data_IF_149371137232
#
_entry.id   IF_149371137232
#
_cell.length_a   1.000
_cell.length_b   1.000
_cell.length_c   1.000
_cell.angle_alpha   90.00
_cell.angle_beta   90.00
_cell.angle_gamma   90.00
#
_symmetry.space_group_name_H-M   'P 1'
#
loop_
_entity.id
_entity.type
_entity.pdbx_description
1 polymer ?
#
# COMPACT_ATOMS: atom_id res chain seq x y z
N UNK A 1 -19.99 29.77 38.41
CA UNK A 1 -18.68 29.06 37.82
C UNK A 1 -19.02 27.89 36.93
N UNK A 2 -19.69 28.59 35.35
CA UNK A 2 -19.98 28.29 34.29
C UNK A 2 -19.18 27.36 33.86
N UNK A 3 -19.13 26.31 33.02
CA UNK A 3 -18.50 25.23 32.11
C UNK A 3 -18.58 24.13 32.03
N UNK A 4 -20.25 23.75 31.53
CA UNK A 4 -20.72 23.01 30.97
C UNK A 4 -19.84 23.18 29.15
N UNK A 5 -18.73 22.21 29.23
CA UNK A 5 -18.50 21.11 28.01
C UNK A 5 -18.87 20.91 26.88
N UNK A 6 -19.69 21.62 25.93
CA UNK A 6 -20.85 21.32 25.29
C UNK A 6 -19.77 20.49 24.05
N UNK A 7 -20.64 18.83 24.33
CA UNK A 7 -20.25 17.98 23.49
C UNK A 7 -21.07 18.07 22.19
N UNK A 8 -20.49 18.67 21.38
CA UNK A 8 -20.91 19.09 20.17
C UNK A 8 -21.21 17.71 19.32
N UNK A 9 -22.48 17.10 18.80
CA UNK A 9 -23.03 16.03 18.40
C UNK A 9 -22.60 16.31 17.37
N UNK A 10 -21.37 14.86 16.95
CA UNK A 10 -21.16 14.97 15.80
C UNK A 10 -22.47 14.67 14.93
N UNK A 11 -23.02 15.11 13.75
CA UNK A 11 -24.09 14.98 12.87
C UNK A 11 -23.44 13.34 12.62
N UNK A 12 -25.08 12.33 13.06
CA UNK A 12 -25.06 11.32 12.75
C UNK A 12 -24.51 10.83 10.95
N UNK A 13 -23.40 10.38 11.00
CA UNK A 13 -23.12 10.32 9.43
C UNK A 13 -24.01 9.48 9.27
N UNK A 14 -24.64 9.87 8.00
CA UNK A 14 -25.24 8.96 6.60
C UNK A 14 -24.12 7.62 6.71
N UNK A 15 -24.66 6.30 6.37
CA UNK A 15 -23.79 5.23 6.54
C UNK A 15 -22.90 5.69 4.72
N UNK A 16 -21.78 6.50 4.50
CA UNK A 16 -21.27 6.69 3.49
C UNK A 16 -20.56 5.91 3.29
N UNK A 17 -20.36 5.16 2.05
CA UNK A 17 -20.29 3.98 1.48
C UNK A 17 -18.86 4.38 0.98
N UNK A 18 -17.83 5.25 1.83
CA UNK A 18 -16.87 5.95 1.64
C UNK A 18 -15.88 5.47 0.25
N UNK A 19 -15.31 5.50 -0.69
CA UNK A 19 -14.04 5.08 -1.35
C UNK A 19 -13.30 5.80 -1.97
N UNK A 20 -12.21 5.42 -1.84
CA UNK A 20 -10.63 6.50 -2.10
C UNK A 20 -10.32 5.84 -3.82
N UNK A 21 -10.21 7.27 -4.60
CA UNK A 21 -9.71 7.10 -5.65
C UNK A 21 -8.14 7.89 -5.63
N UNK A 22 -7.34 7.13 -6.15
CA UNK A 22 -5.94 7.79 -6.04
C UNK A 22 -5.68 7.69 -7.04
N UNK A 23 -5.36 9.18 -8.11
CA UNK A 23 -4.69 9.58 -9.49
C UNK A 23 -3.07 9.44 -9.38
N UNK A 24 -3.00 8.80 -10.07
CA UNK A 24 -0.99 9.13 -9.99
C UNK A 24 -0.44 8.80 -11.19
N UNK A 25 0.28 9.38 -11.61
CA UNK A 25 1.32 9.29 -12.86
C UNK A 25 2.89 9.13 -12.05
N UNK A 26 3.04 9.13 -11.09
CA UNK A 26 4.48 9.06 -10.79
C UNK A 26 4.70 7.42 -9.52
N UNK A 27 6.28 7.70 -10.33
CA UNK A 27 7.13 6.04 -9.60
C UNK A 27 6.79 5.73 -7.92
N UNK A 28 6.71 4.42 -7.70
CA UNK A 28 6.51 4.03 -6.21
C UNK A 28 7.72 4.70 -5.48
N UNK A 29 8.20 5.67 -4.37
CA UNK A 29 8.94 5.98 -3.68
C UNK A 29 8.74 5.60 -2.28
N UNK A 30 9.63 4.67 -1.52
CA UNK A 30 9.92 3.91 -0.73
C UNK A 30 9.85 4.81 0.86
N UNK A 31 10.13 5.87 0.88
CA UNK A 31 10.14 6.84 1.64
C UNK A 31 8.65 6.97 2.47
N UNK A 32 7.73 6.79 1.57
CA UNK A 32 6.49 6.78 2.03
C UNK A 32 5.84 5.47 2.25
N UNK A 33 6.44 4.09 2.06
CA UNK A 33 5.76 3.20 1.74
C UNK A 33 5.38 3.05 3.43
N UNK A 34 5.82 3.54 4.34
CA UNK A 34 5.11 2.95 5.55
C UNK A 34 3.60 3.27 5.79
N UNK A 35 3.88 4.66 5.76
CA UNK A 35 2.39 5.91 6.08
C UNK A 35 1.52 5.60 4.66
N UNK A 36 1.96 4.80 3.37
CA UNK A 36 0.72 4.52 2.32
C UNK A 36 0.59 3.07 3.52
N UNK A 37 1.33 1.80 3.82
CA UNK A 37 0.39 0.61 4.09
C UNK A 37 -0.02 0.76 4.99
N UNK A 38 0.09 1.40 6.41
CA UNK A 38 -0.92 1.77 7.33
C UNK A 38 -1.73 2.55 6.93
N UNK A 39 -1.92 3.69 5.87
CA UNK A 39 -3.67 4.15 5.33
C UNK A 39 -4.58 2.65 4.39
N UNK A 40 -3.67 2.30 4.12
CA UNK A 40 -4.60 1.14 3.32
C UNK A 40 -4.90 -0.27 4.51
N UNK A 41 -4.03 -0.31 5.41
CA UNK A 41 -4.77 -1.28 6.52
C UNK A 41 -5.49 -0.60 6.90
N UNK A 42 -5.68 0.57 7.45
CA UNK A 42 -6.78 1.40 8.02
C UNK A 42 -7.81 1.45 7.04
N UNK A 43 -7.87 1.58 6.09
CA UNK A 43 -8.91 1.56 4.90
C UNK A 43 -9.32 0.25 4.49
N UNK A 44 -8.49 -0.59 4.42
CA UNK A 44 -9.54 -2.21 4.61
C UNK A 44 -9.97 -2.32 5.78
N UNK A 45 -9.66 -2.35 7.00
CA UNK A 45 -10.72 -2.41 8.25
C UNK A 45 -11.60 -1.66 8.40
N UNK A 46 -11.61 -0.44 7.68
CA UNK A 46 -12.82 0.55 7.88
C UNK A 46 -13.83 -0.08 6.52
N UNK A 47 -13.61 -1.09 5.52
CA UNK A 47 -14.07 -1.25 4.46
C UNK A 47 -14.43 -0.73 3.07
N UNK A 48 -13.61 0.79 3.37
CA UNK A 48 -13.36 1.55 2.17
C UNK A 48 -12.54 0.85 0.99
N UNK A 49 -12.97 0.61 -0.20
CA UNK A 49 -11.93 0.40 -1.29
C UNK A 49 -11.18 1.32 -1.68
N UNK A 50 -10.01 1.17 -2.09
CA UNK A 50 -9.05 1.71 -2.91
C UNK A 50 -8.80 1.65 -4.28
N UNK A 51 -9.26 2.49 -4.81
CA UNK A 51 -9.42 2.50 -6.10
C UNK A 51 -8.17 3.17 -6.95
N UNK A 52 -7.34 2.85 -8.03
CA UNK A 52 -6.06 3.55 -8.32
C UNK A 52 -5.88 3.67 -9.88
N UNK A 53 -5.97 4.30 -10.53
CA UNK A 53 -5.68 4.88 -11.49
C UNK A 53 -4.16 5.60 -11.78
N UNK A 54 -3.33 5.11 -12.74
CA UNK A 54 -2.03 5.18 -13.23
C UNK A 54 -2.24 6.11 -14.87
N UNK A 55 -1.87 7.21 -14.21
CA UNK A 55 -2.02 8.25 -15.69
C UNK A 55 -0.49 7.37 -16.78
N UNK A 56 0.83 7.58 -16.29
CA UNK A 56 1.41 7.24 -17.18
C UNK A 56 1.51 5.94 -17.67
N UNK A 57 1.37 5.46 -18.97
CA UNK A 57 1.49 4.33 -19.37
C UNK A 57 2.70 3.45 -19.10
N UNK A 58 3.69 4.26 -18.96
CA UNK A 58 5.42 3.50 -18.48
C UNK A 58 5.50 3.44 -17.31
N UNK A 59 4.85 3.94 -16.28
CA UNK A 59 4.64 3.72 -14.90
C UNK A 59 3.61 2.94 -14.26
N UNK A 60 4.16 2.10 -13.53
CA UNK A 60 3.19 0.77 -12.76
C UNK A 60 3.84 0.80 -11.36
N UNK A 61 2.68 0.76 -10.37
CA UNK A 61 2.85 1.09 -9.27
C UNK A 61 2.12 -0.08 -8.43
N UNK A 62 3.56 -0.64 -7.83
CA UNK A 62 3.28 -2.62 -7.11
C UNK A 62 2.56 -1.96 -5.83
N UNK A 63 2.72 -0.82 -5.22
CA UNK A 63 2.01 -0.51 -3.77
C UNK A 63 0.43 -0.80 -4.07
N UNK A 64 0.06 0.44 -5.28
CA UNK A 64 -1.44 0.42 -5.29
C UNK A 64 -2.37 -0.51 -5.80
N UNK A 65 -1.52 -1.23 -6.84
CA UNK A 65 -1.81 -2.90 -7.44
C UNK A 65 -2.24 -3.65 -6.10
N UNK A 66 -1.15 -3.62 -4.83
CA UNK A 66 -1.44 -3.92 -3.61
C UNK A 66 -2.45 -3.34 -2.74
N UNK A 67 -2.72 -2.24 -2.87
CA UNK A 67 -3.67 -1.61 -2.31
C UNK A 67 -4.90 -1.84 -2.81
N UNK A 68 -5.48 -1.89 -3.81
CA UNK A 68 -6.63 -1.88 -4.32
C UNK A 68 -6.54 -3.34 -4.51
N UNK A 69 -5.98 -4.54 -4.45
CA UNK A 69 -6.05 -6.11 -4.11
C UNK A 69 -6.70 -5.88 -2.63
N UNK A 70 -6.02 -5.37 -1.46
CA UNK A 70 -6.10 -5.88 -0.47
C UNK A 70 -7.67 -5.05 0.21
N UNK A 71 -8.30 -4.11 -0.85
CA UNK A 71 -9.18 -3.26 0.11
C UNK A 71 -10.40 -3.61 -0.71
N UNK A 72 -10.23 -4.71 -1.93
CA UNK A 72 -11.50 -5.01 -2.66
C UNK A 72 -11.11 -3.38 -4.33
N UNK A 73 -10.48 -3.15 -4.14
CA UNK A 73 -10.73 -1.76 -5.07
C UNK A 73 -10.10 -2.51 -6.25
N UNK A 74 -9.89 -1.48 -7.76
CA UNK A 74 -9.45 -1.77 -9.00
C UNK A 74 -8.29 -0.64 -9.04
N UNK A 75 -7.26 -1.62 -9.66
CA UNK A 75 -6.36 -0.88 -10.02
C UNK A 75 -6.72 -0.91 -11.82
N UNK A 76 -6.28 0.50 -12.80
CA UNK A 76 -6.29 0.91 -13.96
C UNK A 76 -5.02 1.45 -14.40
N UNK A 77 -5.09 1.61 -15.36
CA UNK A 77 -3.56 1.95 -16.28
C UNK A 77 -4.18 2.60 -17.10
N UNK A 78 -3.84 3.99 -17.48
CA UNK A 78 -4.28 4.74 -18.95
C UNK A 78 -3.40 4.31 -19.97
N UNK A 79 -3.86 4.08 -21.12
CA UNK A 79 -3.28 3.64 -22.56
C UNK A 79 -2.37 4.66 -23.10
N UNK A 80 -2.79 6.30 -22.83
CA UNK A 80 -1.84 7.13 -23.22
C UNK A 80 -3.06 8.66 -22.24
N UNK A 81 -1.84 10.05 -22.98
CA UNK A 81 -1.77 11.27 -22.85
C UNK A 81 -3.11 11.74 -23.14
N UNK A 82 -4.63 11.56 -22.93
CA UNK A 82 -5.66 11.69 -23.22
C UNK A 82 -7.21 11.06 -23.88
N UNK A 83 -7.00 9.91 -24.59
CA UNK A 83 -7.69 8.92 -25.00
C UNK A 83 -7.83 8.10 -23.74
N UNK A 84 -8.70 7.72 -23.19
CA UNK A 84 -9.02 6.82 -22.34
C UNK A 84 -9.04 6.75 -20.55
N UNK A 85 -8.42 8.30 -20.29
CA UNK A 85 -8.69 8.55 -18.99
C UNK A 85 -10.40 9.34 -18.80
N UNK A 86 -10.99 9.34 -19.40
CA UNK A 86 -12.24 9.67 -18.99
C UNK A 86 -13.16 8.32 -18.81
N UNK A 87 -12.95 7.20 -20.02
CA UNK A 87 -13.44 5.97 -20.24
C UNK A 87 -12.98 5.53 -18.49
N UNK A 88 -11.77 5.37 -18.07
CA UNK A 88 -11.03 4.42 -16.98
C UNK A 88 -11.79 5.53 -15.51
N UNK A 89 -12.08 6.70 -15.59
CA UNK A 89 -12.78 7.49 -14.56
C UNK A 89 -14.27 7.01 -14.75
N UNK A 90 -14.91 6.97 -15.66
CA UNK A 90 -16.61 6.28 -15.55
C UNK A 90 -16.10 5.32 -15.23
N UNK A 91 -15.45 3.96 -15.30
CA UNK A 91 -15.57 3.25 -14.86
C UNK A 91 -15.17 2.87 -13.70
N UNK A 92 -14.39 3.11 -12.59
CA UNK A 92 -13.86 3.38 -11.59
C UNK A 92 -14.67 4.37 -10.52
N UNK A 93 -15.53 5.08 -10.48
CA UNK A 93 -16.25 6.31 -10.26
C UNK A 93 -17.60 6.21 -10.66
N UNK A 94 -17.86 5.99 -11.51
CA UNK A 94 -19.02 5.95 -12.27
C UNK A 94 -20.13 4.87 -11.77
N UNK A 95 -19.66 3.62 -12.04
CA UNK A 95 -20.20 2.81 -11.23
C UNK A 95 -20.26 2.04 -9.77
N UNK A 96 -21.33 2.22 -8.74
CA UNK A 96 -21.28 1.40 -7.56
C UNK A 96 -20.76 0.00 -7.33
N UNK A 97 -20.34 -0.28 -6.10
CA UNK A 97 -19.60 -1.67 -5.97
C UNK A 97 -20.21 -2.76 -6.26
N UNK A 98 -22.26 -2.62 -5.97
CA UNK A 98 -22.25 -4.07 -6.37
C UNK A 98 -22.54 -4.11 -8.60
N UNK A 99 -22.67 -2.86 -8.84
CA UNK A 99 -22.81 -2.66 -10.51
C UNK A 99 -21.37 -3.44 -10.72
N UNK A 100 -20.54 -2.41 -10.27
CA UNK A 100 -19.08 -2.81 -10.64
C UNK A 100 -18.42 -4.56 -10.86
N UNK A 101 -19.11 -5.08 -10.20
CA UNK A 101 -18.99 -6.62 -9.89
C UNK A 101 -19.38 -7.39 -11.02
N UNK A 102 -20.34 -6.66 -11.78
CA UNK A 102 -21.28 -6.77 -13.30
C UNK A 102 -20.76 -6.28 -14.68
N UNK A 103 -19.13 -5.36 -14.20
CA UNK A 103 -18.87 -4.75 -15.36
C UNK A 103 -17.46 -6.16 -15.46
N UNK A 104 -17.08 -5.77 -16.79
CA UNK A 104 -15.73 -6.36 -17.27
C UNK A 104 -14.92 -5.75 -16.86
N UNK A 105 -14.21 -6.05 -15.57
CA UNK A 105 -13.08 -5.39 -15.06
C UNK A 105 -11.48 -5.67 -15.61
N UNK A 106 -10.92 -4.79 -15.35
CA UNK A 106 -9.72 -4.97 -15.83
C UNK A 106 -9.24 -6.12 -14.99
N UNK A 107 -8.37 -7.39 -15.37
CA UNK A 107 -7.79 -8.55 -14.81
C UNK A 107 -6.90 -8.42 -13.56
N UNK A 108 -7.04 -8.89 -12.49
CA UNK A 108 -6.37 -8.36 -11.23
C UNK A 108 -5.31 -8.49 -11.55
N UNK A 109 -4.15 -7.10 -11.00
CA UNK A 109 -2.76 -6.72 -11.22
C UNK A 109 -2.11 -7.92 -10.70
N UNK A 110 -1.17 -8.38 -11.07
CA UNK A 110 -0.05 -9.08 -10.53
C UNK A 110 0.81 -7.84 -9.83
N UNK A 111 1.04 -8.40 -8.61
CA UNK A 111 1.88 -7.25 -8.04
C UNK A 111 2.76 -8.16 -7.11
N UNK A 112 4.25 -7.25 -6.29
CA UNK A 112 5.33 -8.11 -5.87
C UNK A 112 5.02 -7.86 -4.11
N UNK A 113 5.37 -9.01 -3.51
CA UNK A 113 4.97 -8.69 -2.42
C UNK A 113 6.10 -9.10 -1.30
N UNK A 114 7.24 -8.98 -2.02
CA UNK A 114 8.41 -8.34 -1.33
C UNK A 114 8.56 -7.52 -0.77
N UNK A 115 8.92 -7.88 0.53
CA UNK A 115 9.10 -6.30 1.95
C UNK A 115 10.41 -5.56 1.52
N UNK A 116 10.07 -4.41 1.32
CA UNK A 116 11.37 -3.41 1.67
C UNK A 116 11.62 -3.22 3.05
N UNK A 117 13.26 -3.11 2.53
CA UNK A 117 14.38 -2.90 3.73
C UNK A 117 13.82 -1.13 4.33
N UNK A 118 13.52 -1.53 5.28
CA UNK A 118 13.09 0.32 6.36
C UNK A 118 15.02 1.16 6.52
N UNK A 119 15.71 0.69 5.76
CA UNK A 119 17.20 1.20 5.42
C UNK A 119 17.35 1.94 4.25
N UNK A 120 17.59 0.75 3.26
CA UNK A 120 18.08 0.95 1.66
C UNK A 120 16.48 1.25 0.93
N UNK A 121 15.79 1.37 2.10
CA UNK A 121 14.16 1.66 0.75
C UNK A 121 13.67 0.60 -0.54
N UNK A 122 14.65 -0.10 -0.40
CA UNK A 122 14.50 -1.18 -1.66
C UNK A 122 14.01 -2.78 -1.46
N UNK A 123 13.36 -3.57 -1.96
CA UNK A 123 12.67 -4.56 -1.96
C UNK A 123 13.73 -5.59 -2.01
N UNK A 124 13.38 -6.53 -1.07
CA UNK A 124 14.21 -7.84 -0.62
C UNK A 124 13.22 -9.02 -0.75
N UNK A 125 13.87 -10.24 -1.25
CA UNK A 125 13.80 -11.01 -1.53
C UNK A 125 14.29 -11.92 0.30
N UNK A 126 14.86 -12.25 0.73
CA UNK A 126 14.88 -12.34 1.84
C UNK A 126 15.34 -11.35 2.66
N UNK A 127 14.70 -11.38 3.93
CA UNK A 127 14.73 -10.34 5.24
C UNK A 127 14.89 -10.87 6.38
N UNK A 128 15.26 -10.14 7.73
CA UNK A 128 15.76 -10.35 8.88
C UNK A 128 14.65 -9.17 9.51
N UNK A 129 13.71 -9.63 10.22
CA UNK A 129 12.96 -8.82 11.28
C UNK A 129 13.39 -8.58 12.81
N UNK A 130 13.17 -7.84 13.32
CA UNK A 130 13.41 -7.36 14.26
C UNK A 130 12.72 -7.80 15.37
N UNK A 131 12.98 -8.34 16.16
CA UNK A 131 11.45 -9.31 17.43
C UNK A 131 11.32 -8.11 17.71
N UNK A 132 11.50 -6.85 18.40
CA UNK A 132 11.03 -5.96 19.14
C UNK A 132 10.02 -4.84 17.99
N UNK A 133 10.66 -4.48 17.34
CA UNK A 133 9.99 -3.50 16.09
C UNK A 133 9.15 -3.76 14.87
N UNK A 134 9.58 -5.46 14.77
CA UNK A 134 8.97 -5.85 13.42
C UNK A 134 9.75 -4.83 12.41
N UNK A 135 10.73 -4.10 12.19
CA UNK A 135 11.16 -3.72 10.89
C UNK A 135 12.08 -4.62 10.41
N UNK A 136 12.26 -5.00 9.09
CA UNK A 136 12.76 -5.68 7.94
C UNK A 136 13.53 -5.25 7.59
N UNK A 137 15.27 -5.97 7.08
CA UNK A 137 16.29 -5.27 6.74
C UNK A 137 16.98 -6.49 5.76
N UNK A 138 17.28 -6.41 4.32
CA UNK A 138 18.22 -7.56 3.97
C UNK A 138 19.70 -8.01 4.14
N UNK A 139 19.94 -7.13 5.13
CA UNK A 139 20.94 -7.89 6.27
C UNK A 139 21.26 -8.04 7.52
N UNK A 140 22.05 -8.84 7.89
CA UNK A 140 21.93 -9.39 9.11
C UNK A 140 22.11 -8.40 9.95
N UNK A 141 21.69 -7.39 11.12
CA UNK A 141 22.75 -6.54 11.98
C UNK A 141 22.52 -6.62 13.33
N UNK A 142 23.86 -6.71 14.19
CA UNK A 142 23.60 -6.79 15.61
C UNK A 142 23.30 -5.94 16.84
N UNK A 143 22.30 -4.65 15.77
CA UNK A 143 21.73 -3.59 16.36
C UNK A 143 20.96 -2.73 15.71
N UNK A 144 19.36 -3.52 15.67
CA UNK A 144 18.60 -2.17 14.99
C UNK A 144 18.38 -1.13 15.17
N UNK A 145 18.80 -0.46 13.45
CA UNK A 145 18.77 0.57 13.45
C UNK A 145 17.63 1.62 13.38
N UNK A 146 16.32 0.88 13.45
CA UNK A 146 15.03 1.31 13.90
C UNK A 146 14.71 2.01 15.73
N UNK A 147 14.62 0.69 16.28
CA UNK A 147 14.55 0.86 17.62
C UNK A 147 15.98 0.99 18.77
N UNK A 148 17.17 1.02 18.11
CA UNK A 148 18.70 0.84 18.68
C UNK A 148 18.45 -0.45 19.68
N UNK A 149 17.66 -1.26 19.27
CA UNK A 149 17.52 -3.15 20.24
C UNK A 149 19.07 -3.43 19.67
N UNK A 150 19.76 -3.92 20.99
CA UNK A 150 20.71 -4.93 20.78
C UNK A 150 20.35 -6.48 20.51
N UNK A 151 20.84 -6.91 19.43
CA UNK A 151 20.93 -8.57 19.65
C UNK A 151 21.76 -9.35 19.98
N UNK A 152 21.41 -10.49 21.08
CA UNK A 152 22.26 -11.11 21.63
C UNK A 152 22.98 -12.12 20.69
N UNK A 153 24.46 -12.42 20.99
CA UNK A 153 25.07 -12.94 19.63
C UNK A 153 24.82 -15.08 19.52
N UNK A 154 23.44 -15.20 19.68
CA UNK A 154 23.09 -16.38 19.56
C UNK A 154 21.97 -16.80 18.20
N UNK A 155 21.81 -15.50 17.53
CA UNK A 155 21.49 -15.72 16.29
C UNK A 155 22.42 -16.66 15.51
N UNK A 156 22.29 -18.04 14.80
CA UNK A 156 22.87 -19.13 14.71
C UNK A 156 22.88 -17.89 13.01
N UNK A 157 23.58 -18.03 12.24
CA UNK A 157 24.26 -17.55 11.50
C UNK A 157 23.43 -18.79 9.83
N UNK A 158 22.73 -18.93 9.92
CA UNK A 158 21.86 -19.97 8.71
C UNK A 158 21.84 -19.22 7.69
N UNK A 159 23.31 -19.49 6.86
CA UNK A 159 23.65 -19.46 5.27
C UNK A 159 23.49 -18.06 4.58
N UNK A 160 24.76 -17.55 4.63
CA UNK A 160 25.30 -16.42 3.82
C UNK A 160 25.67 -17.15 2.43
N UNK A 161 25.62 -16.57 1.41
CA UNK A 161 25.71 -16.70 0.17
C UNK A 161 25.68 -18.19 -0.61
N UNK A 162 24.87 -18.52 -1.22
CA UNK A 162 24.80 -18.39 -3.04
C UNK A 162 24.95 -17.21 -3.49
N UNK A 163 26.02 -17.25 -3.81
CA UNK A 163 26.37 -15.85 -4.59
C UNK A 163 25.94 -16.28 -6.33
N UNK A 164 25.21 -15.13 -6.76
CA UNK A 164 24.73 -14.89 -8.11
C UNK A 164 25.64 -14.42 -8.68
N UNK A 165 26.33 -15.40 -9.61
CA UNK A 165 27.78 -14.85 -10.39
C UNK A 165 26.89 -15.01 -11.70
N UNK A 166 27.16 -13.62 -12.27
CA UNK A 166 26.97 -13.82 -14.09
C UNK A 166 25.97 -14.71 -14.20
#
# INVERSE_FOLDING_TARGET
>A
GDGAAAAGSAPARLAAHGRILCLTGLPDDGDHYVALTNAVFSAQKAGVPVDALMLDPQTSSSYLKAAAKMTGGVYAQTPGAGAGLLQAMLSLVGADGPTRAQLAQPPPPAYDFRPVDFVTKERVEIGYVCSVCLSIFGTHVAKCPTCATEYGSKVESGNTAAAVGR
#
